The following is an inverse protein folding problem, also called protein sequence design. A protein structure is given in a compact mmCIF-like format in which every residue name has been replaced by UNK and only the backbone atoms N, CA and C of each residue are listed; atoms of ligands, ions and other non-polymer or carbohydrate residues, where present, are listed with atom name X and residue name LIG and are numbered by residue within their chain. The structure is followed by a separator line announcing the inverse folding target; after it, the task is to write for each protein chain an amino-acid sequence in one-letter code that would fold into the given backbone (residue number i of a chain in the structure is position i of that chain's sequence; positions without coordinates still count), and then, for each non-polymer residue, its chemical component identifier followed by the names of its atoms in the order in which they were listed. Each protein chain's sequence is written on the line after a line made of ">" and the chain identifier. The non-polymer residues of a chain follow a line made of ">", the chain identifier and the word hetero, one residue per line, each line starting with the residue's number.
data_IF_559402737496
#
_entry.id   IF_559402737496
#
_cell.length_a   1.000
_cell.length_b   1.000
_cell.length_c   1.000
_cell.angle_alpha   90.00
_cell.angle_beta   90.00
_cell.angle_gamma   90.00
#
_symmetry.space_group_name_H-M   'P 1'
#
loop_
_entity.id
_entity.type
_entity.pdbx_description
1 polymer ?
#
# COMPACT_ATOMS: atom_id res chain seq x y z
N UNK A 1 -1.20 13.23 22.71
CA UNK A 1 -0.62 13.46 21.56
C UNK A 1 -1.80 12.65 21.03
N UNK A 2 -3.53 13.58 20.24
CA UNK A 2 -4.11 13.24 19.89
C UNK A 2 -4.12 12.50 18.17
N UNK A 3 -4.51 11.16 18.42
CA UNK A 3 -4.68 10.68 16.99
C UNK A 3 -5.54 11.19 15.84
N UNK A 4 -4.86 11.45 14.20
CA UNK A 4 -5.36 12.06 13.26
C UNK A 4 -5.89 10.63 12.38
N UNK A 5 -6.62 10.59 12.84
CA UNK A 5 -7.50 9.69 12.47
C UNK A 5 -7.72 10.21 10.46
N UNK A 6 -8.14 11.25 10.11
CA UNK A 6 -7.79 11.85 8.58
C UNK A 6 -6.56 11.32 8.25
N UNK A 7 -5.27 11.61 8.58
CA UNK A 7 -4.15 11.37 8.11
C UNK A 7 -4.30 9.51 7.78
N UNK A 8 -4.93 9.04 8.94
CA UNK A 8 -5.00 6.76 8.26
C UNK A 8 -5.77 6.73 7.23
N UNK A 9 -7.11 7.46 7.51
CA UNK A 9 -7.89 7.35 6.12
C UNK A 9 -7.23 8.05 4.98
N UNK A 10 -6.90 8.99 5.28
CA UNK A 10 -6.44 9.51 3.32
C UNK A 10 -5.11 8.79 3.16
N UNK A 11 -3.88 7.96 3.89
CA UNK A 11 -3.45 7.13 3.69
C UNK A 11 -3.68 5.68 3.17
N UNK A 12 -5.00 4.94 3.89
CA UNK A 12 -5.47 4.15 3.23
C UNK A 12 -6.23 4.12 1.70
N UNK A 13 -7.08 5.03 1.89
CA UNK A 13 -7.73 5.60 0.51
C UNK A 13 -6.77 5.27 -0.40
N UNK A 14 -5.33 6.42 -0.35
CA UNK A 14 -4.13 6.26 -1.06
C UNK A 14 -3.94 4.77 -2.03
N UNK A 15 -3.57 4.35 -0.38
CA UNK A 15 -3.23 2.63 -0.97
C UNK A 15 -4.30 1.66 -1.91
N UNK A 16 -5.25 1.80 -1.35
CA UNK A 16 -6.52 1.13 -2.35
C UNK A 16 -6.80 1.72 -3.45
N UNK A 17 -6.71 3.00 -3.89
CA UNK A 17 -6.54 3.50 -5.13
C UNK A 17 -5.51 3.06 -6.16
N UNK A 18 -4.35 3.25 -5.32
CA UNK A 18 -3.39 2.44 -6.16
C UNK A 18 -2.84 0.78 -6.56
N UNK A 19 -3.52 0.59 -5.53
CA UNK A 19 -3.83 -1.32 -6.01
C UNK A 19 -4.32 -1.69 -6.91
N UNK A 20 -5.97 -0.97 -7.07
CA UNK A 20 -6.99 -1.02 -8.19
C UNK A 20 -6.60 -0.33 -9.55
N UNK A 21 -5.62 0.78 -9.27
CA UNK A 21 -5.16 1.20 -10.40
C UNK A 21 -4.18 0.19 -10.96
N UNK A 22 -3.44 -0.71 -10.43
CA UNK A 22 -2.76 -1.54 -10.78
C UNK A 22 -3.22 -2.94 -11.38
N UNK A 23 -4.30 -3.14 -10.54
CA UNK A 23 -4.75 -3.76 -10.88
C UNK A 23 -5.61 -4.10 -12.12
N UNK A 24 -6.08 -3.01 -12.47
CA UNK A 24 -6.63 -2.63 -13.26
C UNK A 24 -6.04 -2.40 -14.65
N UNK A 25 -5.00 -1.89 -14.77
CA UNK A 25 -3.86 -2.04 -15.57
C UNK A 25 -3.41 -3.40 -16.31
N UNK A 26 -3.16 -4.30 -14.90
CA UNK A 26 -2.63 -5.57 -15.03
C UNK A 26 -3.83 -6.58 -15.81
N UNK A 27 -5.22 -6.56 -15.31
CA UNK A 27 -6.12 -7.03 -16.01
C UNK A 27 -6.02 -6.94 -17.70
N UNK A 28 -6.25 -5.95 -18.29
CA UNK A 28 -6.17 -4.99 -19.59
C UNK A 28 -4.58 -5.52 -20.71
N UNK A 29 -3.51 -5.78 -19.70
CA UNK A 29 -2.07 -6.41 -20.52
C UNK A 29 -1.61 -4.79 -20.94
N UNK A 30 -1.94 -4.09 -19.56
CA UNK A 30 -0.98 -2.66 -19.79
C UNK A 30 0.32 -2.76 -20.07
N UNK A 31 1.04 -1.83 -20.62
CA UNK A 31 2.14 -1.11 -20.92
C UNK A 31 3.21 -1.82 -20.06
N UNK A 32 4.36 -2.77 -20.45
CA UNK A 32 5.21 -3.31 -19.02
C UNK A 32 6.01 -1.98 -18.07
N UNK A 33 6.20 -0.64 -18.37
CA UNK A 33 6.79 0.50 -17.95
C UNK A 33 5.64 1.11 -16.90
N UNK A 34 4.55 1.41 -17.56
CA UNK A 34 3.38 1.62 -16.91
C UNK A 34 3.03 0.83 -15.41
N UNK A 35 3.01 -0.51 -15.88
CA UNK A 35 2.89 -1.13 -14.63
C UNK A 35 4.15 -1.05 -13.69
N UNK A 36 5.33 -1.14 -13.88
CA UNK A 36 6.00 -0.72 -12.91
C UNK A 36 5.75 0.52 -12.60
N UNK A 37 5.50 1.55 -13.15
CA UNK A 37 5.36 2.67 -12.19
C UNK A 37 3.96 3.25 -11.23
N UNK A 38 2.67 2.35 -11.51
CA UNK A 38 1.99 1.79 -11.03
C UNK A 38 2.49 0.73 -9.73
N UNK A 39 3.43 -0.17 -10.27
CA UNK A 39 3.55 -0.97 -8.46
C UNK A 39 4.39 -0.16 -8.02
N UNK A 40 4.95 0.45 -8.20
CA UNK A 40 5.76 1.95 -7.59
C UNK A 40 5.10 2.73 -6.98
N UNK A 41 4.26 3.30 -7.47
CA UNK A 41 3.09 3.84 -6.78
C UNK A 41 2.28 3.48 -5.55
N UNK A 42 2.02 2.41 -5.45
CA UNK A 42 1.02 1.09 -4.95
C UNK A 42 2.36 1.06 -3.49
N UNK A 43 3.37 0.92 -3.84
CA UNK A 43 4.44 0.75 -2.58
C UNK A 43 4.69 1.93 -1.94
N UNK A 44 5.02 3.01 -2.55
CA UNK A 44 5.22 4.18 -1.85
C UNK A 44 3.60 4.65 -0.61
N UNK A 45 2.70 4.48 -1.95
CA UNK A 45 1.30 4.70 -1.02
C UNK A 45 1.28 3.37 0.77
N UNK A 46 1.86 2.27 -0.10
CA UNK A 46 1.89 1.26 1.13
C UNK A 46 2.48 1.33 2.46
N UNK A 47 3.97 1.80 1.76
CA UNK A 47 4.93 2.73 2.92
C UNK A 47 4.05 3.92 4.07
N UNK A 48 3.54 4.60 2.99
CA UNK A 48 3.22 5.38 3.84
C UNK A 48 1.94 5.29 4.74
N UNK A 49 1.02 4.53 4.38
CA UNK A 49 -0.24 3.57 5.28
C UNK A 49 0.60 3.05 6.34
N UNK A 50 1.91 2.24 6.30
CA UNK A 50 2.04 1.17 7.09
C UNK A 50 2.89 2.37 8.38
N UNK A 51 3.50 3.55 7.99
CA UNK A 51 3.94 4.56 8.94
C UNK A 51 2.76 5.19 10.11
N UNK A 52 1.52 5.48 9.26
CA UNK A 52 0.47 5.80 10.17
C UNK A 52 -0.04 4.13 10.48
N UNK A 53 0.30 2.96 10.47
CA UNK A 53 -0.64 2.24 11.41
C UNK A 53 0.82 2.05 12.16
N UNK A 54 1.97 1.95 12.20
CA UNK A 54 2.66 2.14 13.41
C UNK A 54 2.55 2.62 14.39
N UNK A 55 2.62 3.98 13.89
CA UNK A 55 2.55 5.49 14.86
C UNK A 55 1.36 4.75 16.19
N UNK A 56 0.08 3.90 15.45
CA UNK A 56 -0.87 3.64 15.87
C UNK A 56 -0.61 2.45 17.18
N UNK A 57 0.43 1.52 17.04
CA UNK A 57 1.23 0.40 17.92
C UNK A 57 0.62 -0.85 16.90
N UNK A 58 0.18 -1.11 15.35
CA UNK A 58 0.16 -2.47 14.89
C UNK A 58 1.65 -2.25 14.08
N UNK A 59 2.00 -3.71 14.89
CA UNK A 59 3.12 -4.56 14.48
C UNK A 59 2.82 -5.59 12.95
N UNK A 60 3.66 -5.43 12.32
CA UNK A 60 3.07 -5.91 10.86
C UNK A 60 3.63 -7.62 11.70
N UNK A 61 2.64 -8.71 11.59
CA UNK A 61 2.56 -10.10 11.57
C UNK A 61 3.70 -10.72 10.86
N UNK A 62 4.35 -11.14 12.18
CA UNK A 62 6.11 -11.96 11.90
C UNK A 62 5.51 -12.94 10.16
N UNK A 63 6.65 -12.27 9.30
CA UNK A 63 6.45 -13.55 8.14
C UNK A 63 6.66 -14.23 8.45
N UNK A 64 6.37 -15.51 9.23
CA UNK A 64 6.84 -16.75 9.05
C UNK A 64 7.15 -17.72 7.41
N UNK A 65 8.69 -17.17 7.53
CA UNK A 65 9.31 -18.09 6.17
C UNK A 65 8.76 -19.48 6.34
N UNK A 66 8.05 -20.14 5.94
CA UNK A 66 7.52 -21.70 5.56
C UNK A 66 9.01 -21.89 5.01
N UNK A 67 10.02 -22.58 6.23
CA UNK A 67 11.39 -23.18 5.52
C UNK A 67 11.03 -24.74 5.47
N UNK A 68 10.77 -24.47 4.01
CA UNK A 68 10.67 -26.43 3.83
C UNK A 68 11.63 -26.81 3.05
#
# INVERSE_FOLDING_TARGET
>A
MSFDDAALRSAMSAFVTAADALDAAAEIGGEPRALLDLAEAKAVAGLALRKQLVALGWTAPATQRSTT
#
